data_IF_074424991721
#
_entry.id   IF_074424991721
#
_cell.length_a   1.000
_cell.length_b   1.000
_cell.length_c   1.000
_cell.angle_alpha   90.00
_cell.angle_beta   90.00
_cell.angle_gamma   90.00
#
_symmetry.space_group_name_H-M   'P 1'
#
loop_
_entity.id
_entity.type
_entity.pdbx_description
1 polymer ?
#
# COMPACT_ATOMS: atom_id res chain seq x y z
N UNK A 1 17.84 -3.45 -8.92
CA UNK A 1 17.07 -5.07 -8.25
C UNK A 1 15.82 -4.70 -7.18
N UNK A 2 14.80 -5.34 -7.99
CA UNK A 2 13.13 -5.58 -7.34
C UNK A 2 13.17 -6.10 -6.18
N UNK A 3 12.62 -5.42 -4.75
CA UNK A 3 12.14 -5.75 -3.93
C UNK A 3 10.94 -7.32 -3.29
N UNK A 4 10.70 -7.16 -4.74
CA UNK A 4 9.58 -8.63 -4.70
C UNK A 4 10.86 -9.89 -4.94
N UNK A 5 10.10 -11.08 -3.93
CA UNK A 5 10.82 -12.33 -4.14
C UNK A 5 10.06 -12.69 -5.35
N UNK A 6 8.52 -12.41 -5.30
CA UNK A 6 7.50 -13.30 -6.15
C UNK A 6 7.64 -12.34 -7.42
N UNK A 7 8.24 -12.91 -8.56
CA UNK A 7 8.47 -12.30 -10.00
C UNK A 7 7.23 -12.09 -10.89
N UNK A 8 6.35 -13.03 -10.27
CA UNK A 8 5.35 -13.32 -11.34
C UNK A 8 4.80 -12.06 -12.29
N UNK A 9 4.33 -11.06 -11.44
CA UNK A 9 3.76 -9.80 -12.07
C UNK A 9 4.65 -9.10 -12.88
N UNK A 10 5.80 -8.70 -12.53
CA UNK A 10 7.13 -8.40 -13.35
C UNK A 10 7.58 -9.13 -14.82
N UNK A 11 7.62 -10.69 -14.72
CA UNK A 11 7.24 -11.56 -15.80
C UNK A 11 6.13 -11.55 -16.84
N UNK A 12 5.37 -11.30 -16.50
CA UNK A 12 3.96 -10.94 -17.22
C UNK A 12 3.78 -9.89 -17.44
N UNK A 13 4.48 -8.50 -17.64
CA UNK A 13 4.31 -7.39 -18.05
C UNK A 13 4.03 -7.57 -19.49
N UNK A 14 3.55 -6.60 -20.03
CA UNK A 14 3.22 -5.98 -21.54
C UNK A 14 5.23 -5.57 -22.17
N UNK A 15 5.30 -6.11 -23.31
CA UNK A 15 6.15 -6.02 -23.62
C UNK A 15 6.30 -4.65 -23.87
N UNK A 16 7.73 -4.02 -23.95
CA UNK A 16 8.20 -2.58 -23.35
C UNK A 16 7.17 -1.18 -24.79
N UNK A 17 6.92 -2.46 -25.88
CA UNK A 17 6.69 -1.49 -27.41
C UNK A 17 4.85 -1.28 -26.94
N UNK A 18 4.10 -2.17 -25.95
CA UNK A 18 3.00 -2.32 -25.73
C UNK A 18 2.62 -1.23 -24.15
N UNK A 19 3.70 -0.67 -23.58
CA UNK A 19 3.56 -0.12 -22.26
C UNK A 19 3.07 1.42 -22.88
N UNK A 20 2.47 1.68 -21.97
CA UNK A 20 2.08 3.12 -22.11
C UNK A 20 3.25 4.30 -21.78
N UNK A 21 3.50 5.36 -22.70
CA UNK A 21 4.08 6.52 -23.00
C UNK A 21 4.63 7.24 -21.68
N UNK A 22 5.51 7.36 -21.00
CA UNK A 22 5.50 7.94 -19.41
C UNK A 22 6.76 9.23 -20.12
N UNK A 23 5.72 10.43 -19.86
CA UNK A 23 5.68 11.88 -20.29
C UNK A 23 6.19 11.98 -18.92
N UNK A 24 6.88 13.37 -18.91
CA UNK A 24 7.23 14.26 -17.60
C UNK A 24 7.50 13.27 -16.32
N UNK A 25 7.94 12.05 -16.68
CA UNK A 25 9.01 11.61 -15.23
C UNK A 25 10.16 12.50 -14.34
N UNK A 26 10.90 12.96 -15.52
CA UNK A 26 11.96 13.67 -14.65
C UNK A 26 11.57 15.03 -13.96
N UNK A 27 9.99 15.56 -14.18
CA UNK A 27 9.77 16.39 -13.50
C UNK A 27 9.15 16.00 -11.69
N UNK A 28 9.63 15.01 -11.61
CA UNK A 28 9.06 14.48 -10.40
C UNK A 28 10.49 13.43 -9.61
N UNK A 29 10.92 14.44 -8.22
CA UNK A 29 12.20 13.54 -7.95
C UNK A 29 11.83 12.50 -6.99
N UNK A 30 11.09 11.10 -7.58
CA UNK A 30 11.02 10.04 -7.10
C UNK A 30 12.18 9.25 -6.59
N UNK A 31 12.20 8.59 -5.38
CA UNK A 31 13.22 7.71 -5.24
C UNK A 31 13.29 6.48 -6.06
N UNK A 32 14.33 5.86 -6.41
CA UNK A 32 14.32 4.50 -6.99
C UNK A 32 13.36 3.24 -6.52
N UNK A 33 13.33 3.18 -5.16
CA UNK A 33 12.36 2.53 -4.78
C UNK A 33 11.32 3.07 -3.62
N UNK A 34 10.20 3.26 -3.62
CA UNK A 34 9.15 4.05 -3.17
C UNK A 34 8.12 3.03 -2.77
N UNK A 35 7.89 2.72 -1.41
CA UNK A 35 6.40 2.48 -0.90
C UNK A 35 5.30 3.51 -0.82
N UNK A 36 4.62 3.42 -1.68
CA UNK A 36 3.43 4.73 -1.22
C UNK A 36 3.12 4.59 -0.11
N UNK A 37 2.36 3.40 0.52
CA UNK A 37 2.53 3.20 2.14
C UNK A 37 3.03 4.26 3.01
N UNK A 38 4.04 4.71 3.09
CA UNK A 38 5.18 5.15 3.98
C UNK A 38 5.02 6.59 4.14
N UNK A 39 4.32 7.61 2.88
CA UNK A 39 4.66 9.04 2.80
C UNK A 39 3.32 8.60 2.88
N UNK A 40 2.37 7.95 2.33
CA UNK A 40 0.47 7.87 2.44
C UNK A 40 0.36 8.37 4.22
N UNK A 41 0.87 7.49 4.98
CA UNK A 41 0.21 6.75 5.79
C UNK A 41 1.14 6.86 6.96
N UNK A 42 2.64 6.58 7.10
CA UNK A 42 3.30 6.56 7.80
C UNK A 42 4.22 7.73 8.44
N UNK A 43 4.36 8.55 7.47
CA UNK A 43 4.92 9.53 7.66
C UNK A 43 4.09 11.29 7.96
N UNK A 44 2.71 10.86 7.61
CA UNK A 44 1.33 11.55 7.85
C UNK A 44 1.37 10.95 9.68
N UNK A 45 1.28 9.96 9.92
CA UNK A 45 1.45 10.24 11.80
C UNK A 45 2.67 10.69 12.27
N UNK A 46 4.10 10.38 11.54
CA UNK A 46 4.83 10.55 12.44
C UNK A 46 5.12 12.44 12.13
N UNK A 47 4.49 12.92 11.46
CA UNK A 47 4.81 14.61 11.34
C UNK A 47 3.32 15.29 12.18
N UNK A 48 2.93 14.25 13.26
CA UNK A 48 1.93 14.97 13.72
C UNK A 48 0.11 14.95 13.45
N UNK A 49 -0.13 14.14 12.37
CA UNK A 49 -1.20 13.92 11.91
C UNK A 49 -2.11 13.35 12.04
N UNK A 50 -1.26 12.17 13.18
CA UNK A 50 -2.23 10.95 13.71
C UNK A 50 -3.87 11.06 14.14
N UNK A 51 -3.52 12.24 15.02
CA UNK A 51 -5.20 12.60 15.22
C UNK A 51 -6.33 13.09 14.50
N UNK A 52 -5.86 13.33 13.49
CA UNK A 52 -6.89 13.82 12.35
C UNK A 52 -7.35 12.77 11.32
N UNK A 53 -8.95 13.03 11.26
CA UNK A 53 -9.76 12.51 10.76
C UNK A 53 -9.43 12.04 9.02
N UNK A 54 -9.18 10.64 8.78
CA UNK A 54 -8.16 10.45 7.41
C UNK A 54 -9.98 9.50 6.16
N UNK A 55 -10.20 9.04 7.22
CA UNK A 55 -11.89 8.37 6.89
C UNK A 55 -12.56 8.41 7.82
N UNK A 56 -13.70 8.68 6.13
CA UNK A 56 -15.55 9.57 6.83
C UNK A 56 -16.18 8.89 5.92
N UNK A 57 -16.91 7.94 6.65
CA UNK A 57 -17.93 6.46 6.43
C UNK A 57 -19.41 7.64 6.68
N UNK A 58 -20.34 6.80 6.55
CA UNK A 58 -21.70 6.78 7.07
C UNK A 58 -21.52 5.62 8.70
N UNK A 59 -20.65 4.75 8.69
CA UNK A 59 -20.61 4.09 9.73
C UNK A 59 -19.41 4.87 11.16
N UNK A 60 -18.98 5.89 10.80
CA UNK A 60 -18.15 6.83 11.39
C UNK A 60 -16.83 6.97 10.92
N UNK A 61 -15.84 8.17 11.46
CA UNK A 61 -14.90 8.61 11.31
C UNK A 61 -13.86 8.14 11.96
N UNK A 62 -12.32 7.67 11.23
CA UNK A 62 -11.33 7.17 11.67
C UNK A 62 -10.12 8.19 11.77
N UNK A 63 -8.99 8.24 12.33
CA UNK A 63 -7.66 8.80 12.09
C UNK A 63 -6.51 8.55 11.85
N UNK A 64 -5.32 9.03 11.07
CA UNK A 64 -4.37 9.00 10.65
C UNK A 64 -3.84 7.30 11.23
N UNK A 65 -3.87 7.40 12.48
CA UNK A 65 -3.49 6.53 14.02
C UNK A 65 -4.23 5.69 14.00
N UNK A 66 -5.39 5.32 13.70
CA UNK A 66 -6.47 4.13 13.64
C UNK A 66 -5.94 3.48 12.35
N UNK A 67 -6.15 4.07 10.81
CA UNK A 67 -5.53 3.38 9.85
C UNK A 67 -4.48 2.94 10.08
N UNK A 68 -3.49 3.47 10.47
CA UNK A 68 -2.10 2.93 10.42
C UNK A 68 -2.47 1.68 11.46
N UNK A 69 -2.41 1.86 12.75
CA UNK A 69 -2.63 0.37 13.74
C UNK A 69 -3.65 -0.82 12.62
N UNK A 70 -4.44 -0.46 12.45
CA UNK A 70 -5.42 -1.77 11.97
C UNK A 70 -4.96 -1.96 10.44
N UNK A 71 -4.09 -1.31 9.77
CA UNK A 71 -3.34 -1.56 8.10
C UNK A 71 -2.26 -2.25 9.40
N UNK A 72 -1.44 -2.63 10.03
CA UNK A 72 -0.39 -2.83 10.33
C UNK A 72 -0.24 -4.02 11.28
N UNK A 73 -1.61 -4.67 11.72
CA UNK A 73 -2.47 -5.69 12.44
C UNK A 73 -2.46 -6.25 11.27
N UNK A 74 -3.30 -5.94 10.57
CA UNK A 74 -3.36 -7.49 9.11
C UNK A 74 -2.17 -7.15 7.87
N UNK A 75 -1.38 -6.86 8.05
CA UNK A 75 -0.15 -6.91 7.45
C UNK A 75 0.76 -7.99 8.50
N UNK A 76 0.47 -7.80 9.33
CA UNK A 76 1.31 -9.00 10.68
C UNK A 76 0.90 -10.51 10.12
N UNK A 77 -0.29 -10.38 10.31
CA UNK A 77 -1.40 -11.59 9.83
C UNK A 77 -0.92 -12.06 8.53
N UNK A 78 -1.11 -11.11 7.55
CA UNK A 78 -0.47 -11.81 6.20
C UNK A 78 0.78 -12.13 6.13
N UNK A 79 2.11 -11.65 6.72
CA UNK A 79 3.15 -11.98 7.05
C UNK A 79 3.28 -13.18 7.92
N UNK A 80 3.22 -13.01 9.17
CA UNK A 80 3.17 -14.02 10.15
C UNK A 80 2.58 -15.51 10.16
N UNK A 81 1.26 -14.90 9.89
CA UNK A 81 0.23 -16.38 10.06
C UNK A 81 -0.46 -16.82 7.97
N UNK A 82 0.16 -16.05 7.79
CA UNK A 82 -0.56 -16.52 6.35
C UNK A 82 0.93 -16.42 5.55
N UNK A 83 2.22 -16.10 5.52
CA UNK A 83 3.53 -16.79 5.12
C UNK A 83 3.47 -15.70 3.66
N UNK A 84 2.54 -14.64 3.62
CA UNK A 84 3.19 -13.98 2.41
C UNK A 84 4.19 -13.59 2.32
N UNK A 85 4.96 -13.75 1.36
CA UNK A 85 5.89 -12.68 0.58
C UNK A 85 5.99 -11.92 -0.13
N UNK A 86 6.56 -10.81 -0.39
CA UNK A 86 6.70 -9.80 -1.79
C UNK A 86 6.65 -10.25 -2.67
N UNK A 87 5.82 -9.72 -3.18
CA UNK A 87 4.93 -10.21 -4.86
C UNK A 87 4.00 -10.88 -4.64
N UNK A 88 3.27 -11.40 -3.38
CA UNK A 88 2.75 -12.40 -3.55
C UNK A 88 1.26 -11.66 -3.68
N UNK A 89 0.01 -12.26 -4.07
CA UNK A 89 -1.19 -11.32 -4.75
C UNK A 89 -2.39 -12.09 -4.11
N UNK A 90 -2.99 -10.52 -3.31
CA UNK A 90 -3.88 -10.38 -2.61
C UNK A 90 -5.32 -10.24 -3.11
N UNK A 91 -6.49 -11.18 -3.04
CA UNK A 91 -7.61 -10.87 -3.78
C UNK A 91 -8.32 -9.84 -2.26
N UNK A 92 -8.74 -8.86 -2.69
CA UNK A 92 -9.66 -8.06 -1.90
C UNK A 92 -11.02 -8.53 -2.72
N UNK A 93 -12.04 -8.86 -1.57
CA UNK A 93 -13.46 -8.85 -1.67
C UNK A 93 -14.31 -8.49 -0.74
N UNK A 94 -14.81 -7.05 -0.57
CA UNK A 94 -15.64 -6.64 0.18
C UNK A 94 -16.37 -5.59 -0.28
N UNK A 95 -17.37 -5.11 0.85
CA UNK A 95 -18.19 -3.45 0.58
C UNK A 95 -17.39 -2.71 0.29
N UNK A 96 -17.40 -1.29 0.04
CA UNK A 96 -16.83 -0.13 0.43
C UNK A 96 -16.67 -0.14 1.85
N UNK A 97 -16.28 0.04 2.43
CA UNK A 97 -16.44 -0.26 4.43
C UNK A 97 -14.70 0.16 4.73
N UNK A 98 -14.76 0.59 5.68
CA UNK A 98 -13.29 0.78 6.73
C UNK A 98 -12.31 -0.16 6.83
N UNK A 99 -12.55 -1.46 6.80
CA UNK A 99 -11.82 -2.46 7.07
C UNK A 99 -11.52 -3.00 5.65
N UNK A 100 -12.19 -2.91 4.47
CA UNK A 100 -11.79 -3.05 2.79
C UNK A 100 -10.37 -1.90 2.38
N UNK A 101 -10.81 -0.60 3.24
CA UNK A 101 -9.44 1.03 3.03
C UNK A 101 -8.41 0.05 3.61
N UNK A 102 -8.91 -0.06 4.77
CA UNK A 102 -7.19 -0.47 5.91
C UNK A 102 -6.91 -1.54 5.01
N UNK A 103 -7.27 -2.81 4.42
CA UNK A 103 -6.48 -3.40 3.72
C UNK A 103 -5.89 -3.16 2.69
N UNK A 104 -6.33 -2.17 2.00
CA UNK A 104 -6.12 -1.78 0.68
C UNK A 104 -4.37 -1.24 0.75
N UNK A 105 -4.16 -0.53 1.91
CA UNK A 105 -2.67 0.22 2.47
C UNK A 105 -1.92 -1.03 2.92
N UNK A 106 -2.33 -2.32 3.18
CA UNK A 106 -1.19 -3.02 3.59
C UNK A 106 -0.74 -4.05 2.62
N UNK A 107 -0.64 -3.96 1.42
CA UNK A 107 -0.41 -4.94 0.18
C UNK A 107 0.56 -3.59 -0.25
N UNK A 108 0.56 -2.67 0.19
CA UNK A 108 1.72 -1.31 -0.13
C UNK A 108 2.69 -1.84 0.86
N UNK A 109 2.68 -1.82 2.03
CA UNK A 109 3.46 -2.00 3.38
C UNK A 109 4.62 -2.86 3.10
N UNK A 110 4.43 -4.31 2.15
CA UNK A 110 5.31 -5.18 2.23
C UNK A 110 6.80 -5.31 1.03
N UNK A 111 6.85 -4.15 0.97
CA UNK A 111 8.07 -3.54 0.45
C UNK A 111 9.30 -2.88 0.92
N UNK A 112 9.31 -3.69 2.47
CA UNK A 112 11.01 -3.30 3.48
C UNK A 112 11.52 -4.60 4.14
#
# INVERSE_FOLDING_TARGET
>A
MTAHLDLFVQQHLPAQEELPDFINLENFDYPEILNCATPLLDDAVKEGYGSKEVVLMNEGSWTYSDLQKDSNQIARVLLEDLNMKPGNRVLLRAPNSYPMFAHGLVSSKQAE
#
